data_IF_824069158418
#
_entry.id   IF_824069158418
#
_cell.length_a   1.000
_cell.length_b   1.000
_cell.length_c   1.000
_cell.angle_alpha   90.00
_cell.angle_beta   90.00
_cell.angle_gamma   90.00
#
_symmetry.space_group_name_H-M   'P 1'
#
loop_
_entity.id
_entity.type
_entity.pdbx_description
1 polymer ?
#
# COMPACT_ATOMS: atom_id res chain seq x y z
N UNK A 1 -2.52 -23.44 1.19
CA UNK A 1 -1.79 -22.01 0.92
C UNK A 1 -1.44 -21.52 2.06
N UNK A 2 -0.36 -20.62 2.23
CA UNK A 2 -0.49 -19.53 3.76
C UNK A 2 -0.85 -18.38 3.56
N UNK A 3 -1.32 -17.40 4.32
CA UNK A 3 -1.74 -16.05 3.88
C UNK A 3 -0.71 -15.34 4.22
N UNK A 4 -0.92 -14.00 3.06
CA UNK A 4 0.15 -13.30 2.31
C UNK A 4 -0.03 -11.82 3.85
N UNK A 5 -1.59 -11.13 4.00
CA UNK A 5 -1.49 -10.35 5.25
C UNK A 5 -1.36 -11.47 6.39
N UNK A 6 0.07 -10.61 7.35
CA UNK A 6 0.28 -11.16 8.40
C UNK A 6 -0.05 -9.99 9.00
N UNK A 7 0.51 -9.37 10.50
CA UNK A 7 -0.32 -8.71 11.73
C UNK A 7 0.27 -6.83 10.86
N UNK A 8 0.34 -6.74 10.16
CA UNK A 8 1.04 -5.46 9.60
C UNK A 8 1.27 -5.40 7.78
N UNK A 9 0.38 -5.72 7.19
CA UNK A 9 0.13 -5.83 5.91
C UNK A 9 0.75 -6.56 5.45
N UNK A 10 1.26 -6.75 3.68
CA UNK A 10 1.69 -7.86 3.24
C UNK A 10 3.49 -7.61 3.32
N UNK A 11 3.91 -8.64 3.98
CA UNK A 11 5.63 -8.65 4.02
C UNK A 11 6.29 -9.68 3.61
N UNK A 12 7.35 -9.76 2.51
CA UNK A 12 8.45 -10.64 2.74
C UNK A 12 9.39 -10.10 1.55
N UNK A 13 10.61 -11.13 1.07
CA UNK A 13 11.73 -10.93 0.45
C UNK A 13 11.43 -10.29 -0.59
N UNK A 14 11.73 -9.27 -1.53
CA UNK A 14 11.63 -8.60 -2.53
C UNK A 14 11.95 -8.95 -3.57
N UNK A 15 10.48 -9.21 -4.54
CA UNK A 15 10.86 -10.00 -5.91
C UNK A 15 10.91 -11.84 -5.45
N UNK A 16 10.23 -12.15 -4.55
CA UNK A 16 10.80 -13.42 -4.18
C UNK A 16 8.71 -13.56 -3.35
N UNK A 17 8.64 -13.34 -2.07
CA UNK A 17 7.69 -12.99 -1.74
C UNK A 17 6.25 -12.01 -2.19
N UNK A 18 7.65 -10.56 -1.64
CA UNK A 18 6.22 -9.23 -2.36
C UNK A 18 7.06 -9.25 -3.86
N UNK A 19 6.45 -9.39 -5.16
CA UNK A 19 6.42 -9.14 -6.23
C UNK A 19 6.27 -7.64 -7.00
N UNK A 20 6.39 -7.19 -7.61
CA UNK A 20 5.83 -6.16 -8.86
C UNK A 20 4.60 -6.19 -8.51
N UNK A 21 4.21 -7.30 -9.45
CA UNK A 21 3.16 -7.99 -9.86
C UNK A 21 1.76 -7.84 -8.80
N UNK A 22 2.66 -8.26 -7.38
CA UNK A 22 0.88 -8.35 -6.38
C UNK A 22 1.18 -7.01 -5.71
N UNK A 23 2.22 -6.10 -6.16
CA UNK A 23 2.20 -4.56 -5.43
C UNK A 23 0.89 -3.68 -6.24
N UNK A 24 1.20 -4.15 -7.72
CA UNK A 24 0.68 -3.78 -8.68
C UNK A 24 -1.29 -4.29 -8.62
N UNK A 25 -1.17 -5.61 -7.98
CA UNK A 25 -2.53 -5.98 -7.89
C UNK A 25 -3.12 -5.44 -6.40
N UNK A 26 -2.53 -5.28 -5.26
CA UNK A 26 -2.76 -4.46 -4.65
C UNK A 26 -3.25 -3.11 -5.09
N UNK A 27 -2.37 -2.57 -5.38
CA UNK A 27 -2.57 -1.28 -6.36
C UNK A 27 -4.04 -1.28 -7.06
N UNK A 28 -4.39 -1.51 -7.52
CA UNK A 28 -5.85 -1.76 -8.45
C UNK A 28 -7.19 -2.24 -7.60
N UNK A 29 -6.49 -3.21 -6.10
CA UNK A 29 -7.47 -3.59 -5.72
C UNK A 29 -8.24 -2.55 -4.80
N UNK A 30 -6.58 -1.20 -4.41
CA UNK A 30 -7.46 -0.21 -3.47
C UNK A 30 -8.13 0.57 -4.43
N UNK A 31 -7.38 0.90 -5.94
CA UNK A 31 -8.20 1.92 -6.78
C UNK A 31 -9.68 1.69 -6.78
N UNK A 32 -10.14 0.26 -7.12
CA UNK A 32 -11.46 0.05 -7.53
C UNK A 32 -12.22 -0.04 -6.20
N UNK A 33 -11.54 -0.42 -5.00
CA UNK A 33 -12.17 -0.40 -4.10
C UNK A 33 -12.41 1.29 -3.17
N UNK A 34 -11.78 2.09 -3.54
CA UNK A 34 -11.80 3.11 -3.20
C UNK A 34 -12.47 4.44 -4.24
N UNK A 35 -13.17 3.81 -6.06
CA UNK A 35 -13.46 4.06 -7.02
C UNK A 35 -15.27 4.14 -7.28
N UNK A 36 -15.19 3.41 -5.94
CA UNK A 36 -17.00 3.14 -6.02
C UNK A 36 -17.69 4.28 -5.97
N UNK A 37 -17.48 4.88 -4.89
CA UNK A 37 -18.37 6.16 -4.98
C UNK A 37 -17.88 8.12 -5.30
N UNK A 38 -16.85 7.65 -6.82
CA UNK A 38 -15.83 8.29 -7.16
C UNK A 38 -14.73 8.54 -7.58
N UNK A 39 -14.38 9.63 -7.94
CA UNK A 39 -12.28 9.56 -8.09
C UNK A 39 -12.06 10.07 -6.64
N UNK A 40 -11.21 9.35 -6.04
CA UNK A 40 -10.58 9.30 -4.50
C UNK A 40 -9.00 9.29 -4.79
N UNK A 41 -8.68 10.25 -3.90
CA UNK A 41 -6.97 10.50 -3.77
C UNK A 41 -6.60 9.27 -2.97
N UNK A 42 -5.48 8.54 -3.23
CA UNK A 42 -4.26 7.96 -1.96
C UNK A 42 -2.75 8.21 -2.41
N UNK A 43 -2.92 8.29 -1.08
CA UNK A 43 -1.15 8.32 -0.80
C UNK A 43 -0.10 7.70 -0.42
N UNK A 44 1.16 7.32 -1.36
CA UNK A 44 1.80 6.17 -1.00
C UNK A 44 3.51 6.94 -0.27
N UNK A 45 4.13 6.39 0.85
CA UNK A 45 4.96 7.10 1.21
C UNK A 45 5.95 5.77 1.10
N UNK A 46 7.47 6.10 1.36
CA UNK A 46 8.04 4.69 1.35
C UNK A 46 9.49 4.59 2.39
N UNK A 47 10.16 3.81 2.56
CA UNK A 47 10.91 3.77 2.91
C UNK A 47 12.61 3.94 2.17
N UNK A 48 13.13 3.62 2.52
CA UNK A 48 14.87 3.69 1.90
C UNK A 48 15.17 2.29 1.25
N UNK A 49 14.68 1.30 1.53
CA UNK A 49 15.00 0.54 0.82
C UNK A 49 14.95 0.07 -0.70
N UNK A 50 16.45 -0.18 -1.18
CA UNK A 50 16.37 -0.41 -2.91
C UNK A 50 15.32 -1.09 -4.02
N UNK A 51 14.44 -1.79 -3.05
CA UNK A 51 13.11 -2.10 -3.45
C UNK A 51 11.91 -1.09 -4.03
N UNK A 52 12.09 -0.60 -2.93
CA UNK A 52 10.86 0.44 -2.65
C UNK A 52 10.32 1.02 -3.96
N UNK A 53 11.28 1.65 -4.53
CA UNK A 53 11.01 2.18 -6.30
C UNK A 53 10.23 1.61 -6.35
N UNK A 54 10.35 0.21 -6.98
CA UNK A 54 9.71 -0.41 -7.80
C UNK A 54 8.56 -1.04 -7.18
N UNK A 55 8.24 -1.05 -6.00
CA UNK A 55 7.11 -1.14 -5.60
C UNK A 55 6.11 0.06 -5.53
N UNK A 56 6.42 1.54 -5.42
CA UNK A 56 5.67 2.43 -5.31
C UNK A 56 5.32 2.80 -6.85
N UNK A 57 5.99 2.78 -7.50
CA UNK A 57 5.69 2.62 -9.07
C UNK A 57 5.05 1.56 -10.01
N UNK A 58 4.67 -0.01 -9.11
CA UNK A 58 3.60 -0.58 -9.44
C UNK A 58 2.12 -0.76 -8.54
N UNK A 59 2.48 0.06 -7.46
CA UNK A 59 1.33 0.08 -6.57
C UNK A 59 0.46 1.86 -7.22
N UNK A 60 1.35 2.50 -7.70
CA UNK A 60 0.83 3.62 -8.22
C UNK A 60 0.08 3.70 -9.43
N UNK A 61 1.15 2.64 -10.62
CA UNK A 61 -0.24 2.24 -11.50
C UNK A 61 -1.34 1.41 -11.16
N UNK A 62 -1.46 0.64 -10.36
CA UNK A 62 -2.48 -0.41 -10.12
C UNK A 62 -3.71 0.58 -9.76
N UNK A 63 -3.27 2.06 -8.71
CA UNK A 63 -4.09 2.80 -8.42
C UNK A 63 -4.69 3.36 -9.37
N UNK A 64 -4.33 3.99 -10.09
CA UNK A 64 -4.12 4.52 -11.23
C UNK A 64 -5.30 3.95 -12.64
N UNK A 65 -4.62 2.80 -12.81
CA UNK A 65 -5.53 1.81 -13.53
C UNK A 65 -6.97 2.01 -13.29
N UNK A 66 -7.30 1.78 -12.05
CA UNK A 66 -9.10 1.57 -11.39
C UNK A 66 -9.52 3.28 -11.15
N UNK A 67 -9.13 3.63 -11.77
CA UNK A 67 -9.68 5.16 -11.55
C UNK A 67 -9.15 6.56 -10.37
N UNK A 68 -8.60 5.89 -9.94
CA UNK A 68 -7.86 6.67 -8.71
C UNK A 68 -6.87 7.51 -8.65
N UNK A 69 -6.90 8.79 -7.80
CA UNK A 69 -5.65 9.62 -7.50
C UNK A 69 -4.47 8.92 -7.09
N UNK A 70 -3.06 8.81 -7.65
CA UNK A 70 -1.90 8.27 -6.84
C UNK A 70 -1.21 9.40 -6.47
N UNK A 71 -0.78 10.12 -5.43
CA UNK A 71 0.16 10.79 -4.47
C UNK A 71 1.29 9.64 -4.12
N UNK A 72 2.46 10.12 -4.81
CA UNK A 72 3.71 9.65 -4.04
C UNK A 72 4.19 11.29 -3.18
N UNK A 73 4.42 10.57 -1.91
CA UNK A 73 4.63 11.51 -0.84
C UNK A 73 6.71 10.86 -1.16
N UNK A 74 7.02 10.07 -1.18
CA UNK A 74 8.52 10.01 -1.24
C UNK A 74 8.71 9.13 -0.10
N UNK A 75 10.36 9.17 -0.17
CA UNK A 75 10.89 8.96 1.01
C UNK A 75 10.47 9.86 2.60
N UNK A 76 9.48 8.42 2.90
CA UNK A 76 8.98 9.52 4.45
C UNK A 76 8.91 8.49 5.82
N UNK A 77 8.40 8.81 6.65
CA UNK A 77 8.43 8.19 7.87
C UNK A 77 7.38 7.09 7.94
N UNK A 78 6.56 6.44 8.33
CA UNK A 78 5.18 5.59 8.21
C UNK A 78 4.24 6.65 9.13
N UNK A 79 4.52 7.43 9.93
CA UNK A 79 3.63 8.06 10.91
C UNK A 79 3.43 9.30 9.98
N UNK A 80 4.09 9.78 8.99
CA UNK A 80 3.96 10.91 8.00
C UNK A 80 2.62 10.33 6.98
N UNK A 81 2.51 9.01 6.67
CA UNK A 81 1.36 9.01 5.71
C UNK A 81 0.26 8.63 6.56
N UNK A 82 0.24 8.35 8.00
CA UNK A 82 -1.01 8.15 9.05
C UNK A 82 -1.02 9.40 8.98
N UNK A 83 -0.15 10.44 9.38
CA UNK A 83 -0.75 11.76 9.48
C UNK A 83 -1.65 12.56 7.75
N UNK A 84 -0.37 12.52 6.66
CA UNK A 84 -1.05 13.06 5.66
C UNK A 84 -2.44 12.27 5.33
N UNK A 85 -2.78 11.25 5.41
CA UNK A 85 -4.49 10.37 4.84
C UNK A 85 -5.29 11.17 5.45
N UNK A 86 -4.74 11.52 7.00
CA UNK A 86 -6.50 11.72 7.99
C UNK A 86 -6.49 13.16 7.81
N UNK A 87 -5.57 14.24 7.50
CA UNK A 87 -5.60 15.31 7.45
C UNK A 87 -5.88 15.83 5.62
N UNK A 88 -5.24 15.19 4.93
CA UNK A 88 -5.18 15.81 3.21
C UNK A 88 -6.75 15.08 2.73
N UNK A 89 -7.52 14.60 3.40
CA UNK A 89 -8.63 13.69 2.75
C UNK A 89 -8.29 12.84 1.97
N UNK A 90 -7.31 12.27 1.92
CA UNK A 90 -6.71 10.74 1.21
C UNK A 90 -8.05 10.03 1.61
N UNK A 91 -8.44 9.08 0.72
CA UNK A 91 -9.25 7.70 0.93
C UNK A 91 -8.41 6.90 1.74
N UNK A 92 -7.41 6.30 1.33
CA UNK A 92 -6.25 5.98 2.33
C UNK A 92 -4.65 6.64 2.19
N UNK A 93 -3.61 5.74 2.91
CA UNK A 93 -2.65 5.71 2.55
C UNK A 93 -1.72 4.75 2.67
N UNK A 94 -0.66 4.37 1.89
CA UNK A 94 -0.14 3.05 1.49
C UNK A 94 1.76 3.42 1.80
N UNK A 95 2.29 2.58 2.94
CA UNK A 95 3.71 2.89 2.78
C UNK A 95 4.01 1.32 2.62
N UNK A 96 5.02 1.74 1.56
CA UNK A 96 5.92 0.61 1.41
C UNK A 96 7.22 0.67 2.50
N UNK A 97 7.35 -0.46 3.70
CA UNK A 97 8.36 -0.66 4.25
C UNK A 97 8.06 -1.90 5.07
N UNK A 98 9.06 -2.66 5.45
CA UNK A 98 9.13 -3.91 6.32
C UNK A 98 9.98 -3.37 7.40
N UNK A 99 9.75 -2.39 7.89
CA UNK A 99 10.61 -1.48 8.91
C UNK A 99 11.54 -2.25 9.88
N UNK A 100 11.53 -2.96 10.57
CA UNK A 100 12.64 -3.62 10.98
C UNK A 100 13.12 -4.86 10.11
N UNK A 101 13.11 -5.00 9.97
CA UNK A 101 13.10 -6.41 8.53
C UNK A 101 14.45 -5.98 8.38
N UNK A 102 15.37 -6.89 7.71
CA UNK A 102 16.73 -6.91 6.92
C UNK A 102 16.49 -6.17 5.52
N UNK A 103 17.31 -5.92 4.97
CA UNK A 103 17.37 -5.18 3.53
C UNK A 103 16.71 -5.58 2.76
N UNK A 104 16.93 -6.88 2.65
CA UNK A 104 16.33 -7.82 1.54
C UNK A 104 14.58 -8.32 1.71
N UNK A 105 14.03 -7.84 2.89
CA UNK A 105 12.43 -7.85 2.78
C UNK A 105 12.49 -6.42 2.23
N UNK A 106 10.59 -6.03 1.96
CA UNK A 106 9.93 -5.36 1.92
C UNK A 106 8.77 -5.46 2.18
N UNK A 107 7.11 -4.62 2.28
CA UNK A 107 6.31 -4.79 2.31
C UNK A 107 5.43 -3.33 1.74
N UNK A 108 3.90 -3.66 2.12
CA UNK A 108 2.92 -2.52 1.70
C UNK A 108 1.98 -2.47 2.81
N UNK A 109 1.67 -1.97 3.99
CA UNK A 109 1.15 -1.44 4.68
C UNK A 109 0.04 -0.51 4.28
N UNK A 110 -1.26 -0.27 4.99
CA UNK A 110 -2.37 0.27 4.68
C UNK A 110 -3.28 0.53 5.47
N UNK A 111 -3.04 2.29 5.52
CA UNK A 111 -4.46 3.12 6.84
C UNK A 111 -5.25 3.72 6.00
N UNK A 112 -6.60 3.41 6.50
CA UNK A 112 -7.64 3.97 6.07
C UNK A 112 -7.77 5.50 6.51
N UNK A 113 -8.42 6.43 6.30
CA UNK A 113 -8.73 7.72 6.35
C UNK A 113 -8.71 8.27 7.23
N UNK A 114 -8.50 7.90 8.21
CA UNK A 114 -8.59 8.02 10.25
C UNK A 114 -7.19 8.02 10.32
N UNK A 115 -6.06 7.69 9.49
CA UNK A 115 -5.15 7.55 9.77
C UNK A 115 -4.22 5.93 10.70
N UNK A 116 -5.59 5.35 10.63
CA UNK A 116 -4.90 4.10 11.26
C UNK A 116 -4.98 3.12 10.75
N UNK A 117 -4.66 1.61 11.02
CA UNK A 117 -4.18 0.24 9.95
C UNK A 117 -5.92 0.21 9.61
N UNK A 118 -5.93 -0.32 8.36
CA UNK A 118 -7.08 -0.55 7.90
C UNK A 118 -7.84 -1.85 8.44
N UNK A 119 -9.29 -2.10 8.39
CA UNK A 119 -9.43 -3.18 9.34
C UNK A 119 -9.16 -4.41 8.55
N UNK A 120 -9.22 -5.27 9.22
CA UNK A 120 -8.39 -7.54 8.93
C UNK A 120 -9.62 -7.33 7.99
N UNK A 121 -10.78 -7.39 7.19
CA UNK A 121 -12.13 -7.43 6.82
C UNK A 121 -11.60 -6.42 5.42
N UNK A 122 -10.87 -5.62 5.65
CA UNK A 122 -10.07 -4.93 4.44
C UNK A 122 -9.49 -5.96 3.75
N UNK A 123 -8.47 -6.02 4.79
CA UNK A 123 -6.70 -6.52 4.33
C UNK A 123 -7.44 -8.66 3.60
N UNK A 124 -8.59 -8.95 4.47
CA UNK A 124 -8.92 -10.08 3.73
C UNK A 124 -9.18 -10.24 2.33
N UNK A 125 -10.24 -9.09 2.01
CA UNK A 125 -10.84 -8.71 0.92
C UNK A 125 -9.70 -8.61 -0.14
N UNK A 126 -8.81 -7.39 -0.02
CA UNK A 126 -6.91 -7.38 -0.72
C UNK A 126 -6.44 -8.74 -0.98
N UNK A 127 -6.52 -9.74 -0.07
CA UNK A 127 -6.12 -11.09 -0.20
C UNK A 127 -6.68 -11.98 -1.15
N UNK A 128 -8.04 -11.86 -0.80
CA UNK A 128 -8.78 -13.03 -1.74
C UNK A 128 -8.70 -12.50 -3.18
N UNK A 129 -8.38 -11.30 -3.31
CA UNK A 129 -8.25 -10.28 -4.81
C UNK A 129 -6.75 -10.72 -5.09
N UNK A 130 -5.76 -11.29 -4.86
CA UNK A 130 -4.01 -11.34 -5.21
C UNK A 130 -3.87 -12.94 -5.11
#
# INVERSE_FOLDING_TARGET
>A
MGRYFGTDGIRGKANEVLTAERAFQVGRYLGYYFSKEGKNKIVIGKDTRLSSDMFENALAAGITSEGCDAYLAGYCPTPMICLLTKENGFACGAMISASHNPFYDNGIKVFSNDGFKLSSDIEDLIEDYI
#
